data_IF_098966209452
#
_entry.id   IF_098966209452
#
_cell.length_a   1.000
_cell.length_b   1.000
_cell.length_c   1.000
_cell.angle_alpha   90.00
_cell.angle_beta   90.00
_cell.angle_gamma   90.00
#
_symmetry.space_group_name_H-M   'P 1'
#
loop_
_entity.id
_entity.type
_entity.pdbx_description
1 polymer ?
#
# COMPACT_ATOMS: atom_id res chain seq x y z
N UNK A 1 17.46 -15.56 -34.22
CA UNK A 1 16.52 -15.23 -33.66
C UNK A 1 16.84 -13.54 -33.13
N UNK A 2 16.72 -12.61 -33.62
CA UNK A 2 17.24 -11.22 -32.97
C UNK A 2 16.38 -10.96 -31.59
N UNK A 3 17.75 -10.35 -30.89
CA UNK A 3 17.38 -9.86 -29.65
C UNK A 3 16.41 -8.87 -29.47
N UNK A 4 14.89 -8.88 -28.74
CA UNK A 4 14.09 -8.17 -29.29
C UNK A 4 14.11 -7.05 -27.97
N UNK A 5 14.96 -5.96 -28.05
CA UNK A 5 15.15 -4.80 -27.54
C UNK A 5 14.10 -4.55 -26.26
N UNK A 6 14.92 -4.61 -24.93
CA UNK A 6 14.26 -4.76 -23.96
C UNK A 6 13.06 -3.07 -23.67
N UNK A 7 11.69 -3.04 -23.81
CA UNK A 7 11.08 -1.95 -23.87
C UNK A 7 11.43 -1.03 -22.71
N UNK A 8 12.33 -0.23 -22.96
CA UNK A 8 12.60 0.89 -21.48
C UNK A 8 11.66 1.93 -22.03
N UNK A 9 10.93 2.16 -20.53
CA UNK A 9 10.13 3.82 -20.63
C UNK A 9 11.09 4.35 -21.98
N UNK A 10 10.23 5.24 -22.97
CA UNK A 10 10.85 6.45 -23.88
C UNK A 10 10.96 7.60 -23.22
N UNK A 11 12.25 7.43 -23.11
CA UNK A 11 12.84 8.63 -22.48
C UNK A 11 12.75 10.14 -22.51
N UNK A 12 12.20 10.49 -21.63
CA UNK A 12 11.06 11.52 -21.07
C UNK A 12 9.88 11.76 -21.24
N UNK A 13 9.47 10.52 -21.56
CA UNK A 13 7.89 10.03 -21.55
C UNK A 13 7.54 10.14 -19.94
N UNK A 14 6.40 10.87 -19.59
CA UNK A 14 6.10 10.87 -18.07
C UNK A 14 5.33 9.57 -17.99
N UNK A 15 5.57 8.85 -16.75
CA UNK A 15 5.00 8.10 -16.59
C UNK A 15 3.40 7.47 -16.28
N UNK A 16 2.84 8.29 -16.03
CA UNK A 16 1.25 8.15 -16.73
C UNK A 16 0.99 7.77 -17.54
N UNK A 17 1.65 8.99 -19.04
CA UNK A 17 1.50 8.66 -20.05
C UNK A 17 1.87 7.08 -20.37
N UNK A 18 2.91 6.72 -20.59
CA UNK A 18 3.54 5.75 -20.61
C UNK A 18 2.47 4.35 -20.26
N UNK A 19 1.70 4.45 -18.81
CA UNK A 19 0.88 3.54 -18.50
C UNK A 19 -0.28 3.15 -19.17
N UNK A 20 -0.70 4.83 -19.58
CA UNK A 20 -2.55 4.92 -20.10
C UNK A 20 -1.99 4.56 -21.49
N UNK A 21 -0.52 4.52 -22.51
CA UNK A 21 -0.35 4.33 -23.89
C UNK A 21 -0.09 3.10 -24.18
N UNK A 22 1.00 2.31 -23.10
CA UNK A 22 1.81 1.31 -23.41
C UNK A 22 1.36 0.17 -22.60
N UNK A 23 0.41 0.12 -21.59
CA UNK A 23 0.18 -0.98 -20.84
C UNK A 23 -1.36 -1.19 -20.34
N UNK A 24 -2.24 -0.13 -20.34
CA UNK A 24 -3.57 -0.05 -20.25
C UNK A 24 -4.16 -0.86 -21.60
N UNK A 25 -3.47 -0.84 -23.10
CA UNK A 25 -5.01 -1.14 -23.71
C UNK A 25 -4.46 -2.37 -23.95
N UNK A 26 -3.07 -3.32 -23.06
CA UNK A 26 -3.29 -4.56 -23.05
C UNK A 26 -3.60 -5.73 -22.16
N UNK A 27 -3.78 -5.07 -21.05
CA UNK A 27 -5.03 -5.14 -19.96
C UNK A 27 -6.54 -6.45 -20.61
N UNK A 28 -6.24 -7.53 -20.71
CA UNK A 28 -7.84 -8.25 -21.13
C UNK A 28 -9.04 -8.08 -20.41
N UNK A 29 -8.56 -7.26 -18.70
CA UNK A 29 -9.62 -6.63 -17.88
C UNK A 29 -9.77 -5.23 -17.57
N UNK A 30 -10.58 -4.51 -17.46
CA UNK A 30 -11.13 -3.18 -17.46
C UNK A 30 -10.59 -3.06 -15.78
N UNK A 31 -9.47 -1.98 -15.27
CA UNK A 31 -9.54 -1.80 -13.92
C UNK A 31 -10.74 -1.44 -12.84
N UNK A 32 -10.26 -1.59 -12.00
CA UNK A 32 -11.44 -1.26 -10.86
C UNK A 32 -13.12 -1.33 -11.12
N UNK A 33 -13.83 -2.71 -11.51
CA UNK A 33 -15.34 -2.95 -11.49
C UNK A 33 -16.12 -2.71 -10.52
N UNK A 34 -15.21 -2.60 -8.99
CA UNK A 34 -16.28 -2.81 -7.59
C UNK A 34 -16.16 -1.31 -7.72
N UNK A 35 -15.26 0.13 -8.49
CA UNK A 35 -15.43 1.50 -8.09
C UNK A 35 -15.87 2.13 -9.14
N UNK A 36 -17.57 2.42 -9.48
CA UNK A 36 -18.11 2.96 -10.20
C UNK A 36 -18.21 4.38 -10.70
N UNK A 37 -17.56 4.98 -9.64
CA UNK A 37 -17.42 6.86 -9.53
C UNK A 37 -15.40 6.76 -9.74
N UNK A 38 -14.93 5.68 -9.97
CA UNK A 38 -13.44 5.53 -10.11
C UNK A 38 -13.06 5.26 -11.76
N UNK A 39 -11.95 5.74 -11.95
CA UNK A 39 -11.87 5.61 -13.49
C UNK A 39 -10.06 5.92 -13.48
N UNK A 40 -9.18 5.29 -14.38
CA UNK A 40 -8.19 5.90 -15.12
C UNK A 40 -8.18 6.48 -16.07
N UNK A 41 -8.84 6.75 -16.88
CA UNK A 41 -9.40 7.97 -17.61
C UNK A 41 -10.03 9.28 -17.30
N UNK A 42 -9.65 10.31 -17.33
CA UNK A 42 -10.97 11.40 -17.21
C UNK A 42 -12.03 11.34 -18.20
N UNK A 43 -12.98 11.74 -17.40
CA UNK A 43 -14.11 11.76 -18.16
C UNK A 43 -14.65 13.19 -17.55
N UNK A 44 -15.76 13.59 -18.14
CA UNK A 44 -16.46 15.47 -18.78
C UNK A 44 -16.68 15.45 -16.74
N UNK A 45 -17.53 14.86 -15.61
CA UNK A 45 -17.78 14.60 -14.75
C UNK A 45 -16.90 14.20 -13.93
N UNK A 46 -15.46 13.97 -13.82
CA UNK A 46 -14.41 13.55 -13.14
C UNK A 46 -13.31 14.91 -12.83
N UNK A 47 -12.20 14.33 -11.56
CA UNK A 47 -11.50 15.52 -10.84
C UNK A 47 -10.21 14.47 -10.71
N UNK A 48 -9.20 14.67 -10.61
CA UNK A 48 -7.88 13.48 -10.46
C UNK A 48 -8.56 13.41 -8.95
N UNK A 49 -8.16 11.74 -8.36
CA UNK A 49 -7.94 11.53 -6.72
C UNK A 49 -7.21 12.84 -6.18
N UNK A 50 -5.52 13.56 -7.02
CA UNK A 50 -4.52 13.82 -5.87
C UNK A 50 -4.92 15.20 -5.76
N UNK A 51 -6.18 16.12 -6.21
CA UNK A 51 -7.30 16.61 -6.40
C UNK A 51 -7.95 17.01 -5.21
N UNK A 52 -8.77 15.65 -4.59
CA UNK A 52 -9.72 15.72 -4.02
C UNK A 52 -9.05 15.59 -2.18
N UNK A 53 -9.84 15.82 -1.29
CA UNK A 53 -9.82 15.84 0.09
C UNK A 53 -9.99 14.12 0.13
N UNK A 54 -8.47 13.40 0.33
CA UNK A 54 -8.59 12.21 0.74
C UNK A 54 -7.82 11.81 2.12
N UNK A 55 -8.76 10.89 2.78
CA UNK A 55 -8.14 10.51 4.24
C UNK A 55 -7.57 8.90 3.43
N UNK A 56 -6.35 9.04 3.96
CA UNK A 56 -5.46 7.93 3.87
C UNK A 56 -5.06 6.66 5.50
N UNK A 57 -5.67 5.67 5.45
CA UNK A 57 -4.66 5.03 6.87
C UNK A 57 -3.19 4.29 5.90
N UNK A 58 -2.55 4.73 6.72
CA UNK A 58 -0.94 3.96 6.26
C UNK A 58 -0.31 3.28 7.46
N UNK A 59 0.92 2.30 6.75
CA UNK A 59 1.32 1.63 8.16
C UNK A 59 2.00 0.17 7.20
N UNK A 60 2.44 -0.50 7.82
CA UNK A 60 3.24 -2.04 7.35
C UNK A 60 2.18 -2.73 7.76
N UNK A 61 2.52 -4.30 7.34
CA UNK A 61 1.58 -5.18 6.99
C UNK A 61 1.51 -5.83 8.63
N UNK A 62 -0.09 -6.03 9.34
CA UNK A 62 -0.39 -6.36 10.30
C UNK A 62 -0.67 -5.27 11.60
N UNK A 63 -0.80 -3.83 11.22
CA UNK A 63 -1.01 -2.89 12.22
C UNK A 63 -2.72 -2.53 12.38
N UNK A 64 -3.21 -3.44 11.69
CA UNK A 64 -4.76 -3.05 11.52
C UNK A 64 -5.43 -2.57 11.08
N UNK A 65 -4.65 -1.80 10.04
CA UNK A 65 -5.57 -0.48 8.96
C UNK A 65 -7.03 -1.26 8.15
N UNK A 66 -6.51 -3.04 7.79
CA UNK A 66 -8.03 -3.54 6.88
C UNK A 66 -9.28 -3.40 8.19
N UNK A 67 -8.90 -4.46 9.22
CA UNK A 67 -9.84 -4.39 10.59
C UNK A 67 -10.52 -3.07 10.95
N UNK A 68 -9.75 -1.49 11.03
CA UNK A 68 -9.96 -0.14 11.33
C UNK A 68 -11.06 0.09 9.92
N UNK A 69 -10.42 0.13 8.57
CA UNK A 69 -11.68 0.41 7.96
C UNK A 69 -12.51 -0.47 7.77
N UNK A 70 -12.51 -1.66 8.50
CA UNK A 70 -14.26 -2.24 8.18
C UNK A 70 -15.13 -1.58 9.15
N UNK A 71 -14.54 -1.73 10.31
CA UNK A 71 -15.42 -1.10 11.28
C UNK A 71 -15.75 0.31 11.11
N UNK A 72 -15.09 1.12 10.16
CA UNK A 72 -15.17 2.63 9.62
C UNK A 72 -16.72 2.39 9.29
N UNK A 73 -16.52 1.38 8.14
CA UNK A 73 -17.86 1.01 7.19
C UNK A 73 -17.70 2.26 5.65
N UNK A 74 -16.15 2.29 5.49
CA UNK A 74 -15.67 2.75 4.18
C UNK A 74 -16.00 2.01 3.10
N UNK A 75 -16.38 1.81 1.98
CA UNK A 75 -16.38 1.32 0.78
C UNK A 75 -15.77 1.60 -0.43
N UNK A 76 -15.62 3.30 -0.66
CA UNK A 76 -15.81 3.95 -1.93
C UNK A 76 -14.52 4.22 -2.75
N UNK A 77 -13.59 3.84 -2.33
CA UNK A 77 -12.34 3.78 -2.66
C UNK A 77 -11.35 2.19 -2.78
N UNK A 78 -10.49 2.61 -3.74
CA UNK A 78 -9.49 1.40 -4.19
C UNK A 78 -8.91 0.85 -3.19
N UNK A 79 -8.57 -0.55 -2.60
CA UNK A 79 -7.32 -0.70 -2.06
C UNK A 79 -6.14 -0.34 -2.75
N UNK A 80 -5.00 -0.50 -2.10
CA UNK A 80 -3.54 -0.57 -2.20
C UNK A 80 -3.52 -2.12 -3.31
N UNK A 81 -4.12 -3.47 -2.94
CA UNK A 81 -3.76 -4.31 -3.63
C UNK A 81 -4.73 -4.11 -5.32
N UNK A 82 -6.05 -3.38 -5.16
CA UNK A 82 -6.36 -3.22 -6.18
C UNK A 82 -5.52 -1.82 -6.80
N UNK A 83 -5.11 -0.75 -6.38
CA UNK A 83 -4.25 -0.30 -7.01
C UNK A 83 -3.03 -0.70 -7.52
N UNK A 84 -2.26 -1.77 -7.03
CA UNK A 84 -1.17 -2.00 -7.54
C UNK A 84 -1.49 -3.47 -8.43
N UNK A 85 -2.38 -4.03 -8.20
CA UNK A 85 -2.87 -4.59 -9.54
C UNK A 85 -3.39 -3.83 -10.74
N UNK A 86 -3.98 -3.08 -10.37
CA UNK A 86 -4.14 -2.12 -11.56
C UNK A 86 -3.17 -1.66 -11.99
N UNK A 87 -2.62 -1.04 -11.91
CA UNK A 87 -1.34 0.13 -12.37
C UNK A 87 -0.18 -0.37 -11.84
N UNK A 88 0.13 -0.85 -10.82
CA UNK A 88 2.02 -0.59 -10.51
C UNK A 88 2.19 -2.47 -10.97
N UNK A 89 1.90 -3.15 -10.61
CA UNK A 89 2.36 -4.70 -11.07
C UNK A 89 2.34 -4.77 -12.27
N UNK A 90 0.75 -4.33 -13.50
CA UNK A 90 1.30 -4.17 -14.50
C UNK A 90 2.26 -3.44 -15.59
N UNK A 91 2.45 -2.49 -14.34
CA UNK A 91 3.98 -1.21 -15.14
C UNK A 91 4.82 -2.02 -14.96
N UNK A 92 5.73 -2.77 -13.82
CA UNK A 92 6.52 -3.55 -13.52
C UNK A 92 6.72 -4.48 -14.93
N UNK A 93 5.79 -5.46 -15.07
CA UNK A 93 5.86 -6.33 -15.82
C UNK A 93 6.04 -5.57 -17.23
N UNK A 94 5.39 -5.08 -17.92
CA UNK A 94 5.90 -4.20 -19.24
C UNK A 94 6.70 -3.69 -19.38
N UNK A 95 7.89 -2.81 -18.09
CA UNK A 95 8.67 -2.28 -18.12
C UNK A 95 10.26 -3.42 -18.12
N UNK A 96 9.81 -4.30 -17.82
CA UNK A 96 10.22 -6.55 -17.49
C UNK A 96 10.57 -6.98 -18.58
N UNK A 97 9.60 -6.09 -20.36
CA UNK A 97 9.06 -7.20 -21.30
C UNK A 97 8.48 -8.05 -20.50
N UNK A 98 8.22 -8.56 -19.42
CA UNK A 98 7.14 -9.39 -18.86
C UNK A 98 5.46 -9.58 -19.79
N UNK A 99 5.24 -11.08 -19.37
CA UNK A 99 3.88 -10.81 -19.64
C UNK A 99 2.60 -10.60 -18.32
N UNK A 100 1.49 -9.77 -19.06
CA UNK A 100 0.72 -8.64 -18.14
C UNK A 100 0.09 -9.70 -17.32
N UNK A 101 0.18 -10.74 -16.18
CA UNK A 101 -0.15 -11.83 -15.51
C UNK A 101 -0.78 -11.29 -13.71
N UNK A 102 -1.45 -12.15 -13.54
CA UNK A 102 -1.68 -11.76 -12.38
C UNK A 102 -0.72 -12.38 -11.17
N UNK A 103 -0.65 -11.61 -10.14
CA UNK A 103 0.28 -12.03 -8.79
C UNK A 103 -0.01 -12.20 -7.71
N UNK A 104 -0.12 -13.48 -7.55
CA UNK A 104 -0.70 -14.08 -6.44
C UNK A 104 0.37 -14.17 -5.38
N UNK A 105 1.67 -14.35 -5.71
CA UNK A 105 2.50 -14.73 -3.97
C UNK A 105 2.87 -13.39 -3.75
N UNK A 106 2.92 -13.08 -2.12
CA UNK A 106 2.82 -11.65 -1.76
C UNK A 106 4.68 -10.85 -1.89
N UNK A 107 5.42 -12.28 -1.63
CA UNK A 107 7.11 -11.60 -1.64
C UNK A 107 7.50 -10.97 -3.64
N UNK A 108 6.48 -11.31 -4.69
CA UNK A 108 6.71 -11.40 -5.95
C UNK A 108 5.67 -10.09 -6.19
N UNK A 109 4.82 -9.51 -5.38
CA UNK A 109 4.05 -8.24 -5.27
C UNK A 109 4.59 -7.20 -4.66
N UNK A 110 5.74 -7.35 -3.80
CA UNK A 110 6.39 -6.72 -3.11
C UNK A 110 7.47 -6.20 -4.04
N UNK A 111 8.21 -6.93 -4.53
CA UNK A 111 9.44 -6.65 -5.92
C UNK A 111 9.09 -5.71 -6.88
N UNK A 112 7.25 -6.66 -6.87
CA UNK A 112 7.14 -5.67 -8.09
C UNK A 112 6.69 -3.80 -7.90
N UNK A 113 6.79 -4.04 -6.84
CA UNK A 113 5.96 -2.78 -6.23
C UNK A 113 6.70 -1.82 -6.30
N UNK A 114 7.79 -2.22 -6.15
CA UNK A 114 9.70 -2.09 -5.32
C UNK A 114 10.18 -1.51 -6.80
N UNK A 115 10.25 -2.42 -8.18
CA UNK A 115 10.32 -1.79 -9.20
C UNK A 115 9.48 -0.93 -9.93
N UNK A 116 8.33 -1.16 -9.67
CA UNK A 116 7.54 0.31 -10.15
C UNK A 116 7.94 1.62 -9.42
N UNK A 117 8.18 1.82 -8.26
CA UNK A 117 8.33 2.74 -7.33
C UNK A 117 9.87 3.54 -7.57
N UNK A 118 10.65 2.47 -8.28
CA UNK A 118 11.94 2.87 -9.16
C UNK A 118 12.05 3.52 -10.11
N UNK A 119 11.02 2.82 -10.59
CA UNK A 119 10.61 4.06 -12.30
C UNK A 119 9.95 5.19 -11.95
N UNK A 120 8.82 5.22 -10.88
CA UNK A 120 7.91 5.79 -10.80
C UNK A 120 7.93 7.03 -9.41
N UNK A 121 8.66 8.10 -9.81
CA UNK A 121 8.48 9.17 -8.42
C UNK A 121 7.71 8.82 -7.60
N UNK A 122 7.41 8.70 -5.96
CA UNK A 122 6.35 8.92 -5.06
C UNK A 122 5.45 7.33 -5.22
N UNK A 123 5.99 6.60 -6.17
CA UNK A 123 5.40 4.91 -6.21
C UNK A 123 4.07 4.72 -5.81
N UNK A 124 3.69 4.12 -4.88
CA UNK A 124 1.92 3.95 -4.66
C UNK A 124 1.35 5.14 -4.45
N UNK A 125 1.81 6.33 -3.93
CA UNK A 125 1.12 7.70 -3.57
C UNK A 125 0.98 8.10 -4.86
N UNK A 126 1.94 8.22 -5.98
CA UNK A 126 1.23 8.42 -7.35
C UNK A 126 1.06 7.46 -7.99
N UNK A 127 0.66 7.12 -8.41
CA UNK A 127 -0.08 5.43 -8.45
C UNK A 127 -1.74 6.01 -8.48
N UNK A 128 -2.26 6.52 -7.00
CA UNK A 128 -3.09 6.67 -6.64
C UNK A 128 -3.59 7.98 -7.21
N UNK A 129 -2.62 8.97 -7.52
CA UNK A 129 -3.13 10.48 -8.24
C UNK A 129 -3.36 9.91 -10.01
N UNK A 130 -3.06 8.59 -10.71
CA UNK A 130 -3.49 8.43 -11.60
C UNK A 130 -4.93 8.44 -11.90
N UNK A 131 -5.67 7.74 -10.80
CA UNK A 131 -7.09 7.67 -10.91
C UNK A 131 -7.84 8.95 -10.49
N UNK A 132 -8.93 9.29 -11.34
CA UNK A 132 -10.05 9.82 -11.50
C UNK A 132 -11.59 9.84 -11.08
N UNK A 133 -11.84 10.66 -9.65
CA UNK A 133 -13.16 10.80 -9.10
C UNK A 133 -14.45 11.35 -9.94
N UNK A 134 -15.23 10.28 -10.02
CA UNK A 134 -16.61 11.71 -10.52
C UNK A 134 -17.25 12.71 -9.28
N UNK A 135 -17.88 13.49 -9.85
CA UNK A 135 -17.94 15.05 -9.03
C UNK A 135 -18.82 14.59 -7.92
N UNK A 136 -19.50 13.89 -8.34
CA UNK A 136 -21.06 13.72 -7.69
C UNK A 136 -20.61 12.38 -6.15
N UNK A 137 -19.41 12.19 -6.17
CA UNK A 137 -18.92 11.24 -5.26
C UNK A 137 -18.95 11.93 -4.08
N UNK A 138 -20.04 10.93 -2.80
CA UNK A 138 -19.74 11.91 -1.66
C UNK A 138 -18.81 11.52 -0.61
N UNK A 139 -18.34 12.61 0.00
CA UNK A 139 -17.29 12.15 0.92
C UNK A 139 -17.45 12.39 2.39
N UNK A 140 -16.79 11.80 3.22
CA UNK A 140 -15.05 11.80 3.08
C UNK A 140 -14.47 10.25 2.07
N UNK A 141 -13.56 10.06 1.14
CA UNK A 141 -13.00 9.39 0.55
C UNK A 141 -12.16 8.96 1.78
N UNK A 142 -11.98 7.48 2.11
CA UNK A 142 -11.03 7.22 2.87
C UNK A 142 -10.17 5.63 2.35
N UNK A 143 -9.19 5.60 2.10
CA UNK A 143 -8.14 4.62 1.58
C UNK A 143 -7.18 3.91 2.14
N UNK A 144 -6.72 2.91 1.38
CA UNK A 144 -5.51 2.49 2.55
C UNK A 144 -4.06 2.22 1.25
N UNK A 145 -3.15 2.71 1.11
CA UNK A 145 -2.07 1.45 0.81
C UNK A 145 -0.68 2.46 0.30
N UNK A 146 -0.23 3.54 1.09
CA UNK A 146 1.05 3.93 1.18
C UNK A 146 1.74 3.11 1.99
N UNK A 147 3.04 2.49 1.88
CA UNK A 147 4.22 1.45 2.53
C UNK A 147 4.97 1.93 2.87
N UNK A 148 6.12 2.69 2.31
CA UNK A 148 7.32 3.06 2.33
C UNK A 148 7.13 4.62 2.74
N UNK A 149 8.24 5.36 3.44
CA UNK A 149 8.65 6.48 3.75
C UNK A 149 8.80 7.63 2.55
N UNK A 150 8.96 7.49 1.38
CA UNK A 150 9.09 7.77 0.27
C UNK A 150 8.02 8.12 -0.45
N UNK A 151 7.12 6.85 -0.47
CA UNK A 151 6.20 7.27 -0.96
C UNK A 151 5.32 7.85 0.03
N UNK A 152 5.13 8.21 1.38
CA UNK A 152 4.32 8.83 1.98
C UNK A 152 4.96 10.69 1.89
N UNK A 153 6.28 10.51 2.11
CA UNK A 153 6.60 11.95 2.03
C UNK A 153 6.46 12.81 1.13
N UNK A 154 6.64 12.04 -0.18
CA UNK A 154 6.52 12.20 -1.47
C UNK A 154 4.55 12.65 -1.63
N UNK A 155 3.66 11.41 -0.97
CA UNK A 155 1.85 12.21 -1.17
C UNK A 155 1.54 13.63 -0.06
N UNK A 156 2.73 13.52 0.78
CA UNK A 156 2.13 14.59 1.77
C UNK A 156 3.13 16.15 1.12
N UNK A 157 4.02 16.00 0.28
CA UNK A 157 4.39 16.92 -0.11
C UNK A 157 3.66 17.88 -1.49
N UNK A 158 3.05 16.55 -2.26
CA UNK A 158 2.86 16.61 -3.30
C UNK A 158 1.05 16.96 -3.52
N UNK A 159 0.35 16.68 -2.37
CA UNK A 159 -1.09 16.35 -1.87
C UNK A 159 -1.05 16.82 -0.73
N UNK A 160 -1.36 18.28 -0.99
CA UNK A 160 -1.77 18.91 0.69
C UNK A 160 -3.38 18.49 1.29
N UNK A 161 -4.29 18.44 0.48
CA UNK A 161 -5.81 17.91 1.35
C UNK A 161 -5.78 16.72 1.27
N UNK A 162 -4.52 15.23 1.31
CA UNK A 162 -4.66 14.00 1.85
C UNK A 162 -4.17 14.31 3.58
N UNK A 163 -5.03 13.70 3.89
CA UNK A 163 -5.36 13.62 5.33
C UNK A 163 -4.65 12.15 5.19
N UNK A 164 -3.42 12.04 6.53
CA UNK A 164 -2.96 10.47 6.28
C UNK A 164 -2.94 10.36 8.06
N UNK A 165 -3.04 9.06 8.53
CA UNK A 165 -3.14 8.65 9.99
C UNK A 165 -1.99 7.34 9.72
N UNK A 166 -0.73 7.58 10.29
CA UNK A 166 -0.25 6.33 10.44
C UNK A 166 -0.14 5.35 11.39
N UNK A 167 -0.96 4.29 11.06
CA UNK A 167 -1.30 2.74 12.76
C UNK A 167 0.16 2.33 12.61
N UNK A 168 1.14 3.23 13.80
CA UNK A 168 2.15 2.40 14.12
C UNK A 168 2.14 1.36 15.15
N UNK A 169 3.44 0.23 14.68
CA UNK A 169 2.93 -0.59 15.36
C UNK A 169 4.86 -1.54 15.68
N UNK A 170 5.05 -1.64 16.80
CA UNK A 170 6.67 -2.36 16.71
C UNK A 170 6.91 -3.49 16.05
N UNK A 171 7.73 -4.10 15.40
CA UNK A 171 7.93 -5.64 14.59
C UNK A 171 7.56 -6.39 15.08
N UNK A 172 7.81 -7.09 16.45
CA UNK A 172 7.39 -7.96 17.71
C UNK A 172 6.09 -8.44 17.45
N UNK A 173 5.12 -7.15 17.96
CA UNK A 173 3.73 -7.04 17.62
C UNK A 173 3.03 -7.55 16.15
N UNK A 174 3.62 -7.28 15.54
CA UNK A 174 3.53 -7.16 13.97
C UNK A 174 3.69 -8.87 13.66
N UNK A 175 4.88 -9.46 14.22
CA UNK A 175 5.16 -10.63 13.93
C UNK A 175 4.32 -11.60 14.74
N UNK A 176 3.40 -11.68 16.23
CA UNK A 176 2.74 -12.36 16.78
C UNK A 176 1.22 -11.99 15.84
N UNK A 177 0.54 -10.90 15.38
CA UNK A 177 -0.61 -10.38 14.67
C UNK A 177 -0.43 -11.29 13.20
N UNK A 178 1.05 -11.36 12.60
CA UNK A 178 1.07 -11.91 11.35
C UNK A 178 0.71 -13.27 11.64
N UNK A 179 1.16 -13.74 12.83
CA UNK A 179 1.56 -15.58 12.41
C UNK A 179 -0.07 -16.19 13.07
N UNK A 180 -0.99 -15.16 13.46
CA UNK A 180 -2.44 -16.06 13.53
C UNK A 180 -3.05 -15.41 12.38
N UNK A 181 -3.16 -14.51 11.52
CA UNK A 181 -3.45 -14.12 10.15
C UNK A 181 -3.76 -15.35 9.10
N UNK A 182 -4.68 -14.93 8.32
CA UNK A 182 -5.14 -16.11 7.19
C UNK A 182 -5.42 -15.15 6.10
N UNK A 183 -4.48 -14.79 5.23
CA UNK A 183 -4.61 -13.72 4.05
C UNK A 183 -4.34 -15.19 2.76
N UNK A 184 -5.05 -14.86 1.88
CA UNK A 184 -4.94 -15.59 0.26
C UNK A 184 -3.68 -15.15 -0.21
N UNK A 185 -2.91 -14.42 -0.41
CA UNK A 185 -1.60 -13.99 -0.45
C UNK A 185 -0.22 -14.45 0.20
N UNK A 186 -0.54 -14.99 1.50
CA UNK A 186 0.40 -15.22 2.37
C UNK A 186 0.83 -16.69 2.51
N UNK A 187 1.40 -17.16 1.11
CA UNK A 187 1.85 -18.34 0.46
C UNK A 187 3.40 -18.27 0.53
N UNK A 188 4.06 -18.47 1.73
CA UNK A 188 5.47 -18.61 1.61
C UNK A 188 5.70 -19.45 2.46
N UNK A 189 6.75 -20.32 1.40
CA UNK A 189 7.50 -21.57 2.25
C UNK A 189 8.98 -20.90 2.36
N UNK A 190 9.20 -20.87 3.65
CA UNK A 190 10.75 -20.21 4.06
C UNK A 190 11.16 -20.59 5.54
N UNK A 191 12.52 -20.92 5.37
CA UNK A 191 13.27 -21.01 6.38
C UNK A 191 12.88 -19.94 7.47
N UNK A 192 13.23 -20.10 9.14
CA UNK A 192 13.14 -18.72 10.02
C UNK A 192 14.83 -18.14 9.24
N UNK A 193 14.56 -16.66 9.53
CA UNK A 193 15.64 -15.98 9.36
C UNK A 193 15.87 -14.14 10.42
N UNK A 194 16.33 -14.15 11.03
CA UNK A 194 16.06 -12.94 11.69
C UNK A 194 16.92 -11.94 11.65
N UNK A 195 18.16 -11.74 10.23
CA UNK A 195 18.99 -11.27 10.44
C UNK A 195 18.23 -9.56 9.93
N UNK A 196 17.39 -9.45 9.70
CA UNK A 196 16.64 -8.72 8.83
C UNK A 196 16.25 -7.68 10.11
N UNK A 197 16.10 -8.43 11.36
CA UNK A 197 15.52 -7.72 12.62
C UNK A 197 16.90 -6.95 13.07
N UNK A 198 16.76 -5.76 13.92
CA UNK A 198 17.59 -5.15 14.59
C UNK A 198 18.67 -5.93 15.99
N UNK A 199 19.45 -6.10 16.00
CA UNK A 199 20.03 -7.18 17.10
C UNK A 199 19.39 -7.24 18.29
N UNK A 200 19.09 -6.08 18.97
CA UNK A 200 18.18 -5.88 20.32
C UNK A 200 16.83 -6.91 19.91
N UNK A 201 16.03 -7.06 19.06
CA UNK A 201 15.18 -7.90 19.08
C UNK A 201 15.03 -9.27 18.46
N UNK A 202 16.39 -9.79 18.15
CA UNK A 202 16.32 -11.03 17.66
C UNK A 202 16.37 -11.83 18.65
N UNK A 203 16.87 -12.11 19.68
CA UNK A 203 17.14 -12.91 20.67
C UNK A 203 15.35 -13.17 21.34
N UNK A 204 14.45 -12.07 21.56
CA UNK A 204 13.01 -12.26 21.77
C UNK A 204 12.73 -12.41 20.53
N UNK A 205 12.81 -12.12 19.38
CA UNK A 205 11.80 -12.53 18.32
C UNK A 205 12.00 -14.36 17.98
N UNK A 206 13.49 -15.08 18.72
CA UNK A 206 13.66 -16.44 18.38
C UNK A 206 13.08 -17.05 19.22
N UNK A 207 12.60 -16.56 20.82
CA UNK A 207 12.41 -17.14 21.96
C UNK A 207 10.83 -17.47 21.87
N UNK A 208 10.03 -16.27 21.41
CA UNK A 208 8.93 -16.02 20.21
C UNK A 208 8.29 -17.27 19.57
N UNK A 209 9.55 -17.73 18.56
CA UNK A 209 9.11 -18.84 17.53
C UNK A 209 9.32 -20.16 18.61
N UNK A 210 10.49 -20.37 18.63
CA UNK A 210 10.58 -21.43 19.96
C UNK A 210 9.07 -21.81 20.96
N UNK A 211 8.81 -20.47 21.40
CA UNK A 211 7.55 -20.75 21.83
C UNK A 211 6.16 -20.62 21.30
N UNK A 212 6.31 -20.75 19.82
CA UNK A 212 5.08 -21.14 19.22
C UNK A 212 4.32 -19.64 18.75
N UNK A 213 4.65 -18.94 19.73
CA UNK A 213 4.26 -17.54 19.50
C UNK A 213 3.93 -16.78 18.37
N UNK A 214 5.26 -17.13 17.52
CA UNK A 214 5.40 -16.87 15.80
C UNK A 214 5.34 -17.81 15.26
N UNK A 215 5.55 -18.02 13.38
CA UNK A 215 5.68 -18.75 12.54
C UNK A 215 6.46 -18.39 11.64
N UNK A 216 7.31 -19.26 11.01
CA UNK A 216 8.57 -19.28 9.98
C UNK A 216 7.45 -18.32 8.66
N UNK A 217 6.42 -18.43 8.22
CA UNK A 217 5.64 -17.77 7.57
C UNK A 217 5.15 -16.19 8.12
N UNK A 218 5.47 -15.75 9.21
CA UNK A 218 5.33 -14.47 9.42
C UNK A 218 6.05 -14.00 9.46
N UNK A 219 7.67 -14.30 9.71
CA UNK A 219 9.29 -13.98 10.00
C UNK A 219 9.21 -13.66 8.18
N UNK A 220 8.91 -14.59 7.73
CA UNK A 220 9.20 -14.26 5.87
C UNK A 220 8.80 -13.49 5.23
N UNK A 221 7.33 -12.97 5.90
CA UNK A 221 6.50 -12.00 5.25
C UNK A 221 6.92 -10.58 5.65
N UNK A 222 7.49 -10.41 6.96
CA UNK A 222 8.42 -9.02 7.31
C UNK A 222 9.19 -9.36 7.11
N UNK A 223 10.45 -10.23 7.31
CA UNK A 223 11.60 -9.58 6.39
C UNK A 223 11.46 -9.33 5.05
N UNK A 224 10.83 -10.13 3.50
CA UNK A 224 10.30 -9.58 2.75
C UNK A 224 9.58 -8.17 2.35
N UNK A 225 8.75 -7.56 3.22
CA UNK A 225 8.32 -5.88 3.39
C UNK A 225 9.60 -4.98 4.12
N UNK A 226 9.99 -5.67 5.04
CA UNK A 226 11.09 -5.01 5.46
C UNK A 226 12.13 -4.46 4.45
N UNK A 227 12.72 -5.82 3.60
CA UNK A 227 13.67 -5.38 2.44
C UNK A 227 13.17 -4.39 1.53
N UNK A 228 11.69 -4.43 1.23
CA UNK A 228 11.29 -3.15 0.60
C UNK A 228 10.80 -1.78 0.90
N UNK A 229 10.42 -2.37 2.22
CA UNK A 229 9.67 -0.68 2.85
C UNK A 229 10.58 -0.26 4.25
N UNK A 230 11.37 -1.02 4.56
CA UNK A 230 11.87 -0.94 6.05
C UNK A 230 11.09 -1.37 6.78
N UNK A 231 11.51 -1.83 7.92
CA UNK A 231 11.04 -2.10 9.21
C UNK A 231 10.15 -1.57 9.84
N UNK A 232 10.26 0.01 10.34
CA UNK A 232 9.78 0.59 11.42
C UNK A 232 8.81 1.74 10.88
N UNK A 233 8.43 2.39 11.42
CA UNK A 233 7.16 3.86 11.34
C UNK A 233 7.93 4.63 10.82
N UNK A 234 7.31 5.32 9.65
CA UNK A 234 7.71 6.35 8.58
C UNK A 234 8.04 7.67 9.14
N UNK A 235 9.47 8.06 9.31
CA UNK A 235 10.14 8.52 9.52
C UNK A 235 9.68 10.23 9.19
N UNK A 236 9.39 10.20 7.78
CA UNK A 236 8.82 11.57 7.04
C UNK A 236 7.88 12.31 7.63
N UNK A 237 6.71 11.70 8.25
CA UNK A 237 5.71 12.35 8.86
C UNK A 237 5.76 13.62 9.51
N UNK A 238 6.54 13.06 10.45
CA UNK A 238 6.24 14.23 11.54
C UNK A 238 6.54 15.27 11.31
N UNK A 239 6.93 16.14 10.40
CA UNK A 239 6.64 17.40 9.87
C UNK A 239 5.72 18.01 9.19
N UNK A 240 4.66 17.40 8.90
CA UNK A 240 3.70 17.62 7.32
C UNK A 240 2.43 17.98 8.87
N UNK A 241 1.66 19.33 8.71
CA UNK A 241 0.59 19.00 9.38
C UNK A 241 -0.48 18.33 9.05
N UNK A 242 -0.97 17.82 7.60
CA UNK A 242 -1.84 16.71 7.41
C UNK A 242 -1.69 15.27 7.35
N UNK A 243 -0.29 15.18 8.60
CA UNK A 243 0.10 13.71 9.56
C UNK A 243 -0.08 13.51 10.41
N UNK A 244 -0.82 12.50 10.51
CA UNK A 244 -0.66 12.20 12.18
C UNK A 244 -0.39 10.62 12.65
N UNK A 245 0.24 10.45 13.16
CA UNK A 245 0.51 8.70 13.94
C UNK A 245 -0.15 8.48 15.20
N UNK A 246 -0.66 7.17 15.15
CA UNK A 246 -1.49 6.80 16.40
C UNK A 246 -0.38 5.40 16.73
N UNK A 247 0.46 5.53 17.75
CA UNK A 247 0.83 4.28 17.96
C UNK A 247 -0.12 3.09 18.98
N UNK A 248 -0.39 2.21 18.45
CA UNK A 248 -1.70 1.08 18.64
C UNK A 248 -0.86 -0.02 19.13
N UNK A 249 -0.03 -0.35 20.23
CA UNK A 249 0.51 -0.86 20.93
C UNK A 249 -0.48 -1.05 21.87
N UNK A 250 -1.07 -2.60 22.30
CA UNK A 250 -1.78 -2.81 23.35
C UNK A 250 -3.79 -2.15 23.22
N UNK A 251 -3.96 -0.88 22.14
CA UNK A 251 -5.06 -1.27 21.71
C UNK A 251 -5.82 -2.05 21.53
N UNK A 252 -7.00 -2.11 21.77
CA UNK A 252 -8.27 -2.31 21.12
C UNK A 252 -8.54 -1.95 19.66
N UNK A 253 -9.14 -3.04 19.01
CA UNK A 253 -10.18 -2.60 17.92
C UNK A 253 -11.20 -1.68 18.05
N UNK A 254 -11.28 -0.97 18.70
CA UNK A 254 -12.41 -0.33 18.71
C UNK A 254 -12.34 0.83 19.16
N UNK A 255 -11.17 1.24 20.12
CA UNK A 255 -10.38 2.18 20.60
C UNK A 255 -9.56 2.56 19.51
N UNK A 256 -8.79 1.81 18.40
CA UNK A 256 -8.23 2.09 17.43
C UNK A 256 -9.25 2.99 16.58
N UNK A 257 -9.92 2.48 15.95
CA UNK A 257 -11.19 3.30 15.09
C UNK A 257 -11.74 4.45 15.68
N UNK A 258 -12.10 4.50 16.82
CA UNK A 258 -12.53 5.79 17.48
C UNK A 258 -11.37 7.06 17.42
N UNK A 259 -9.94 6.79 17.53
CA UNK A 259 -9.21 7.57 17.46
C UNK A 259 -8.76 7.78 15.60
N UNK A 260 -9.13 7.23 15.10
CA UNK A 260 -8.52 7.40 13.82
C UNK A 260 -10.24 8.06 13.22
N UNK A 261 -11.24 7.81 13.51
CA UNK A 261 -11.95 8.37 13.24
C UNK A 261 -12.03 10.05 13.42
N UNK A 262 -11.47 10.79 15.04
CA UNK A 262 -11.23 11.77 15.69
C UNK A 262 -10.28 12.15 14.58
N UNK A 263 -8.86 11.55 14.30
CA UNK A 263 -8.19 12.22 13.68
C UNK A 263 -8.13 12.82 12.29
N UNK A 264 -9.27 12.00 12.02
CA UNK A 264 -9.66 11.82 10.38
C UNK A 264 -10.97 13.19 10.05
N UNK A 265 -11.29 13.22 11.69
CA UNK A 265 -12.37 14.17 11.18
C UNK A 265 -13.93 13.45 10.43
N UNK A 266 -13.78 12.08 10.63
CA UNK A 266 -14.77 11.55 10.11
C UNK A 266 -16.07 11.74 10.91
N UNK A 267 -17.49 11.79 9.93
CA UNK A 267 -18.63 11.47 10.64
C UNK A 267 -18.88 10.27 11.70
N UNK A 268 -19.48 10.87 12.46
CA UNK A 268 -20.17 9.39 13.28
C UNK A 268 -21.17 8.94 12.39
N UNK A 269 -21.00 7.62 12.57
CA UNK A 269 -22.25 6.70 11.84
C UNK A 269 -23.34 6.79 12.41
N UNK A 270 -24.58 7.27 11.25
CA UNK A 270 -25.89 7.34 11.86
C UNK A 270 -26.53 6.52 12.07
#
# INVERSE_FOLDING_TARGET
MKARGRPGIIAGMNPQDYYLRQVLPRLENPPLPRYPAISLLPRADSRPLGDCELSMLVGLTGCGKSTTLAQLGFGGTPSRREVADCIAIPYAQALAGEALLPLHDRARRFEATRRFAQAVPGGMAAAFSWLWLRRETQMPLLTEGIRGDAELRYALERFPHWRVVELALPPLHRLRRLSVRRDAFDQVDAAADFDFLPLALQDEARALLINGEINQRALAILRAEARNYGLNAFAAGGDYPNYQRLDVVDMRPETVTDAVRELLALPCPR
#
